data_IF_933653419604
#
_entry.id   IF_933653419604
#
_cell.length_a   1.000
_cell.length_b   1.000
_cell.length_c   1.000
_cell.angle_alpha   90.00
_cell.angle_beta   90.00
_cell.angle_gamma   90.00
#
_symmetry.space_group_name_H-M   'P 1'
#
loop_
_entity.id
_entity.type
_entity.pdbx_description
1 polymer ?
#
# COMPACT_ATOMS: atom_id res chain seq x y z
N UNK A 1 7.84 16.72 0.50
CA UNK A 1 7.28 16.49 1.82
C UNK A 1 6.01 16.56 1.82
N UNK A 2 5.53 15.05 1.52
CA UNK A 2 4.21 14.21 1.69
C UNK A 2 3.85 14.27 3.24
N UNK A 3 3.00 14.84 3.43
CA UNK A 3 1.43 14.66 4.05
C UNK A 3 0.46 13.56 3.93
N UNK A 4 -0.06 12.51 5.14
CA UNK A 4 -0.94 12.11 4.84
C UNK A 4 -1.76 12.22 6.32
N UNK A 5 -3.29 12.51 5.74
CA UNK A 5 -4.26 12.67 6.45
C UNK A 5 -5.43 11.53 6.25
N UNK A 6 -5.63 10.48 7.67
CA UNK A 6 -7.10 9.82 7.23
C UNK A 6 -8.02 10.55 7.43
N UNK A 7 -8.95 9.93 6.71
CA UNK A 7 -10.10 10.57 6.74
C UNK A 7 -11.07 9.78 6.73
N UNK A 8 -10.92 8.42 7.03
CA UNK A 8 -12.16 7.43 7.64
C UNK A 8 -10.98 6.31 8.87
N UNK A 9 -11.63 5.86 9.53
CA UNK A 9 -11.02 4.35 9.91
C UNK A 9 -10.94 3.35 9.50
N UNK A 10 -11.52 3.94 8.50
CA UNK A 10 -12.47 2.32 7.52
C UNK A 10 -10.38 1.80 6.55
N UNK A 11 -10.24 0.36 7.27
CA UNK A 11 -9.04 0.08 6.30
C UNK A 11 -9.55 -0.97 5.22
N UNK A 12 -8.86 -1.31 4.48
CA UNK A 12 -8.75 -2.58 2.86
C UNK A 12 -7.66 -2.92 3.10
N UNK A 13 -7.83 -4.56 3.27
CA UNK A 13 -6.83 -5.23 3.05
C UNK A 13 -6.62 -5.49 1.88
N UNK A 14 -5.04 -5.70 1.21
CA UNK A 14 -4.50 -5.85 -0.03
C UNK A 14 -3.57 -6.08 -0.06
N UNK A 15 -2.78 -6.89 -1.44
CA UNK A 15 -1.68 -7.53 -1.88
C UNK A 15 -0.66 -6.74 -2.41
N UNK A 16 0.47 -6.18 -1.64
CA UNK A 16 1.37 -5.45 -2.40
C UNK A 16 2.67 -6.09 -2.57
N UNK A 17 3.43 -5.65 -3.39
CA UNK A 17 4.72 -5.46 -4.12
C UNK A 17 5.27 -4.40 -3.95
N UNK A 18 6.78 -4.56 -4.51
CA UNK A 18 7.77 -3.27 -4.34
C UNK A 18 8.74 -3.46 -5.34
N UNK A 19 9.16 -2.45 -6.28
CA UNK A 19 10.16 -2.80 -6.73
C UNK A 19 11.44 -3.03 -6.02
N UNK A 20 11.87 -2.50 -4.77
CA UNK A 20 13.00 -2.58 -4.07
C UNK A 20 12.95 -3.96 -3.09
N UNK A 21 11.45 -4.73 -3.21
CA UNK A 21 11.58 -5.96 -3.02
C UNK A 21 11.30 -7.27 -3.83
N UNK A 22 11.61 -7.38 -5.21
CA UNK A 22 11.71 -8.18 -5.92
C UNK A 22 10.99 -9.58 -5.73
N UNK A 23 10.06 -9.80 -6.62
CA UNK A 23 9.65 -11.35 -6.06
C UNK A 23 8.77 -11.76 -5.44
N UNK A 24 8.52 -10.86 -4.10
CA UNK A 24 7.77 -11.07 -3.27
C UNK A 24 6.59 -10.10 -3.52
N UNK A 25 5.78 -10.65 -2.76
CA UNK A 25 4.16 -9.96 -2.30
C UNK A 25 3.77 -9.97 -0.92
N UNK A 26 3.04 -9.13 -0.03
CA UNK A 26 2.35 -9.53 1.05
C UNK A 26 1.03 -8.69 1.33
N UNK A 27 0.28 -9.48 1.92
CA UNK A 27 -1.17 -8.76 2.05
C UNK A 27 -0.83 -8.07 3.52
N UNK A 28 -1.24 -6.37 3.24
CA UNK A 28 -1.53 -5.26 4.40
C UNK A 28 -2.66 -4.93 4.34
N UNK A 29 -3.18 -4.18 5.06
CA UNK A 29 -4.39 -3.49 5.51
C UNK A 29 -3.95 -2.07 5.77
N UNK A 30 -4.40 -1.43 4.73
CA UNK A 30 -4.42 0.38 5.23
C UNK A 30 -5.29 0.56 4.99
N UNK A 31 -5.71 2.40 5.30
CA UNK A 31 -6.35 3.22 5.79
C UNK A 31 -6.97 3.61 3.79
N UNK A 32 -8.52 3.17 4.03
CA UNK A 32 -9.00 3.19 2.56
C UNK A 32 -9.35 4.02 2.27
N UNK A 33 -9.10 5.79 2.63
CA UNK A 33 -9.70 6.87 2.71
C UNK A 33 -8.70 8.10 3.31
N UNK A 34 -8.13 8.36 1.85
CA UNK A 34 -7.15 9.56 2.75
C UNK A 34 -6.91 10.76 2.31
N UNK A 35 -6.47 12.17 3.02
CA UNK A 35 -6.17 12.99 1.72
C UNK A 35 -4.76 13.01 2.05
N UNK A 36 -4.21 13.25 0.79
CA UNK A 36 -2.10 13.38 0.85
C UNK A 36 -2.31 14.80 0.42
N UNK A 37 -1.31 15.77 1.10
CA UNK A 37 -0.87 16.95 0.33
C UNK A 37 0.84 16.92 0.14
N UNK A 38 1.43 17.72 -0.84
CA UNK A 38 2.47 18.18 -0.42
C UNK A 38 2.71 19.34 -1.49
N UNK A 39 4.03 19.16 -2.01
CA UNK A 39 4.63 20.32 -3.22
C UNK A 39 5.30 19.78 -4.02
N UNK A 40 4.88 20.56 -5.35
CA UNK A 40 5.58 20.08 -6.87
C UNK A 40 6.70 20.89 -6.99
N UNK A 41 6.90 20.21 -8.16
CA UNK A 41 8.48 20.65 -9.04
C UNK A 41 8.73 22.52 -8.85
N UNK A 42 7.55 23.28 -9.15
CA UNK A 42 7.05 24.36 -8.83
C UNK A 42 7.00 24.87 -7.36
N UNK A 43 6.80 24.24 -6.78
CA UNK A 43 6.73 24.66 -5.51
C UNK A 43 5.43 25.15 -4.45
N UNK A 44 4.52 24.92 -5.74
CA UNK A 44 3.32 24.78 -5.22
C UNK A 44 2.56 23.85 -4.16
N UNK A 45 1.44 24.32 -3.50
CA UNK A 45 1.23 23.21 -2.78
C UNK A 45 -0.04 22.29 -3.76
N UNK A 46 0.31 20.95 -3.32
CA UNK A 46 -0.26 20.30 -3.85
C UNK A 46 -1.76 19.47 -2.55
N UNK A 47 -2.62 19.32 -2.88
CA UNK A 47 -3.78 18.16 -1.77
C UNK A 47 -4.60 17.72 -2.48
N UNK A 48 -4.75 16.27 -2.70
CA UNK A 48 -5.34 15.53 -3.36
C UNK A 48 -6.57 14.45 -1.91
N UNK A 49 -7.73 14.25 -2.11
CA UNK A 49 -8.40 12.70 -1.65
C UNK A 49 -7.96 11.43 -2.25
N UNK A 50 -7.57 10.57 -1.74
CA UNK A 50 -7.51 9.20 -2.48
C UNK A 50 -7.99 8.18 -1.86
N UNK A 51 -8.53 7.14 -2.91
CA UNK A 51 -9.24 6.37 -2.49
C UNK A 51 -8.66 4.89 -2.73
N UNK A 52 -9.01 3.39 -2.14
CA UNK A 52 -8.99 2.35 -2.29
C UNK A 52 -7.52 2.22 -3.18
N UNK A 53 -7.38 1.89 -4.11
CA UNK A 53 -5.93 1.13 -5.10
C UNK A 53 -4.70 2.79 -4.99
N UNK A 54 -5.49 3.78 -5.00
CA UNK A 54 -4.93 4.63 -4.97
C UNK A 54 -4.25 5.76 -3.92
N UNK A 55 -5.24 5.19 -2.46
CA UNK A 55 -5.02 5.38 -1.11
C UNK A 55 -3.67 4.65 -0.68
N UNK A 56 -3.78 3.30 -1.18
CA UNK A 56 -3.26 2.20 -1.02
C UNK A 56 -1.08 2.24 -1.00
N UNK A 57 -1.50 3.08 -2.86
CA UNK A 57 -0.23 3.26 -3.72
C UNK A 57 0.69 4.73 -2.48
N UNK A 58 -0.20 5.38 -2.36
CA UNK A 58 0.35 6.68 -1.74
C UNK A 58 0.63 6.72 -0.46
N UNK A 59 0.18 5.77 0.54
CA UNK A 59 1.00 5.19 1.45
C UNK A 59 1.99 4.53 1.66
N UNK A 60 2.24 3.33 0.38
CA UNK A 60 3.42 2.69 0.22
C UNK A 60 4.44 3.45 -0.20
N UNK A 61 4.16 4.42 -1.19
CA UNK A 61 5.30 4.95 -1.56
C UNK A 61 5.65 6.00 -0.67
N UNK A 62 4.80 6.96 0.31
CA UNK A 62 5.37 7.71 1.55
C UNK A 62 5.96 6.52 2.36
N UNK A 63 5.80 5.44 2.73
CA UNK A 63 6.57 4.44 3.81
C UNK A 63 7.57 4.42 3.39
N UNK A 64 8.25 4.72 2.22
CA UNK A 64 9.95 4.35 1.50
C UNK A 64 10.54 5.65 2.22
N UNK A 65 9.89 6.87 2.23
CA UNK A 65 10.23 8.43 2.80
C UNK A 65 10.60 8.21 3.76
N UNK A 66 10.24 7.06 4.97
CA UNK A 66 10.48 7.23 6.22
C UNK A 66 11.34 5.67 6.23
N UNK A 67 11.70 4.90 5.10
CA UNK A 67 12.45 4.09 5.43
C UNK A 67 11.79 2.39 5.99
N UNK A 68 10.18 2.90 5.90
CA UNK A 68 9.43 1.50 6.10
C UNK A 68 8.88 0.95 5.16
N UNK A 69 9.44 -0.36 4.48
CA UNK A 69 9.00 -1.69 3.92
C UNK A 69 8.05 -2.11 4.08
N UNK A 70 6.94 -2.05 3.03
CA UNK A 70 5.33 -3.35 3.20
C UNK A 70 5.48 -4.27 4.14
N UNK A 71 6.73 -5.22 4.13
CA UNK A 71 6.54 -6.23 4.95
C UNK A 71 6.43 -6.01 6.70
N UNK A 72 7.20 -4.78 7.05
CA UNK A 72 6.87 -4.01 8.38
C UNK A 72 5.44 -3.75 8.95
N UNK A 73 4.76 -3.26 7.73
CA UNK A 73 3.13 -2.95 7.66
C UNK A 73 2.61 -4.17 7.89
N UNK A 74 3.15 -5.37 7.68
CA UNK A 74 2.28 -6.66 7.17
C UNK A 74 1.50 -7.16 8.98
N UNK A 75 0.64 -7.65 9.46
CA UNK A 75 -0.11 -8.20 11.09
C UNK A 75 -0.25 -9.23 10.87
N UNK A 76 0.06 -10.19 9.56
CA UNK A 76 0.17 -11.56 9.68
C UNK A 76 1.05 -12.05 8.73
N UNK A 77 2.60 -12.50 8.66
CA UNK A 77 3.68 -12.58 8.08
C UNK A 77 3.51 -13.93 7.35
N UNK A 78 2.28 -15.30 7.39
CA UNK A 78 2.28 -16.30 6.96
C UNK A 78 1.56 -15.57 5.77
N UNK A 79 1.24 -14.62 5.24
CA UNK A 79 0.82 -14.09 3.85
C UNK A 79 1.67 -12.89 2.89
N UNK A 80 3.04 -13.62 3.40
CA UNK A 80 4.22 -13.51 2.76
C UNK A 80 4.34 -14.27 1.93
N UNK A 81 4.25 -14.32 0.03
CA UNK A 81 4.53 -15.34 -0.95
C UNK A 81 5.70 -14.48 -1.73
N UNK A 82 6.21 -15.47 -2.36
CA UNK A 82 6.39 -15.12 -3.79
C UNK A 82 5.55 -15.37 -4.56
N UNK A 83 5.92 -14.04 -5.72
CA UNK A 83 4.78 -13.81 -6.57
C UNK A 83 4.67 -15.30 -8.03
N UNK A 84 5.91 -16.05 -7.95
CA UNK A 84 5.73 -16.79 -8.55
C UNK A 84 4.52 -18.08 -8.15
N UNK A 85 4.50 -18.31 -6.52
CA UNK A 85 3.48 -19.09 -6.43
C UNK A 85 2.10 -18.57 -6.28
N UNK A 86 1.76 -17.58 -6.19
CA UNK A 86 0.87 -16.31 -5.71
C UNK A 86 -0.19 -17.00 -7.10
N UNK A 87 -0.15 -17.63 -8.10
CA UNK A 87 -0.97 -18.08 -9.16
C UNK A 87 -2.01 -19.46 -8.44
N UNK A 88 -1.31 -20.38 -7.79
CA UNK A 88 -2.38 -21.28 -7.09
C UNK A 88 -2.57 -20.74 -5.81
N UNK A 89 -2.37 -19.62 -5.38
CA UNK A 89 -3.42 -19.19 -4.01
C UNK A 89 -4.80 -18.37 -4.53
N UNK A 90 -4.54 -17.56 -5.81
CA UNK A 90 -5.73 -16.97 -6.90
C UNK A 90 -7.09 -18.27 -7.52
N UNK A 91 -6.52 -19.69 -7.54
CA UNK A 91 -7.29 -20.28 -8.19
C UNK A 91 -8.26 -20.77 -7.07
N UNK A 92 -7.87 -20.98 -5.72
CA UNK A 92 -8.67 -21.45 -4.67
C UNK A 92 -9.40 -20.37 -4.01
N UNK A 93 -9.06 -18.58 -4.30
CA UNK A 93 -10.28 -17.90 -3.75
C UNK A 93 -11.54 -17.92 -5.37
N UNK A 94 -11.15 -18.21 -6.54
CA UNK A 94 -12.35 -18.06 -7.00
C UNK A 94 -12.87 -19.51 -7.18
N UNK A 95 -12.71 -20.66 -6.64
CA UNK A 95 -13.33 -21.50 -6.48
C UNK A 95 -14.57 -21.56 -5.28
N UNK A 96 -13.96 -21.08 -4.41
CA UNK A 96 -15.32 -20.66 -3.27
C UNK A 96 -15.95 -19.65 -3.11
#
# INVERSE_FOLDING_TARGET
NPVIEVLSPAVEGGWEGCLSVPGLRGFVERPAHIRYSGIDLEGRTVSRVARGFHARVVQHECDHLDGILYPQRMRDLSKLIFESEARHLRAEEDEA
#
